data_IF_028094211261
#
_entry.id   IF_028094211261
#
_cell.length_a   1.000
_cell.length_b   1.000
_cell.length_c   1.000
_cell.angle_alpha   90.00
_cell.angle_beta   90.00
_cell.angle_gamma   90.00
#
_symmetry.space_group_name_H-M   'P 1'
#
loop_
_entity.id
_entity.type
_entity.pdbx_description
1 polymer ?
#
# COMPACT_ATOMS: atom_id res chain seq x y z
N UNK A 1 5.57 19.22 13.92
CA UNK A 1 7.36 19.39 14.21
C UNK A 1 7.71 18.63 13.15
N UNK A 2 8.61 19.26 12.37
CA UNK A 2 9.36 18.63 11.55
C UNK A 2 9.83 17.03 11.83
N UNK A 3 10.99 17.27 12.61
CA UNK A 3 11.68 16.29 13.20
C UNK A 3 10.83 14.69 13.89
N UNK A 4 9.80 15.80 14.75
CA UNK A 4 8.70 14.87 14.83
C UNK A 4 7.80 13.62 14.23
N UNK A 5 7.68 14.25 13.31
CA UNK A 5 6.75 13.77 12.02
C UNK A 5 8.28 13.04 11.19
N UNK A 6 9.14 13.29 10.90
CA UNK A 6 10.05 12.72 9.94
C UNK A 6 10.50 11.24 11.17
N UNK A 7 10.50 11.30 12.31
CA UNK A 7 10.54 10.05 13.37
C UNK A 7 9.45 8.90 13.31
N UNK A 8 8.28 9.49 13.33
CA UNK A 8 7.16 8.46 12.85
C UNK A 8 7.02 7.82 11.22
N UNK A 9 6.96 8.99 10.67
CA UNK A 9 7.05 8.64 9.05
C UNK A 9 8.21 8.04 8.72
N UNK A 10 9.22 8.00 9.26
CA UNK A 10 10.45 7.09 8.99
C UNK A 10 9.93 5.65 9.56
N UNK A 11 9.52 5.34 10.65
CA UNK A 11 9.05 4.41 11.65
C UNK A 11 7.95 3.82 10.84
N UNK A 12 6.84 4.24 10.27
CA UNK A 12 5.89 3.57 9.49
C UNK A 12 6.12 3.08 8.28
N UNK A 13 7.26 3.45 7.02
CA UNK A 13 7.71 3.46 6.65
C UNK A 13 8.68 1.74 6.28
N UNK A 14 9.31 1.96 8.09
CA UNK A 14 9.62 0.48 7.92
C UNK A 14 9.12 -0.77 8.55
N UNK A 15 7.76 -0.35 8.92
CA UNK A 15 6.70 -0.86 9.38
C UNK A 15 6.32 -1.82 7.38
N UNK A 16 5.87 -0.73 7.03
CA UNK A 16 5.30 -0.91 5.69
C UNK A 16 5.98 -1.60 4.72
N UNK A 17 7.47 -1.64 4.95
CA UNK A 17 8.75 -2.67 4.08
C UNK A 17 8.42 -4.06 4.58
N UNK A 18 8.79 -3.94 5.41
CA UNK A 18 8.51 -5.25 6.23
C UNK A 18 7.11 -5.82 6.25
N UNK A 19 6.00 -5.48 6.09
CA UNK A 19 4.91 -5.99 5.80
C UNK A 19 4.99 -6.59 4.30
N UNK A 20 5.72 -5.16 3.23
CA UNK A 20 6.04 -6.07 1.98
C UNK A 20 6.34 -7.13 1.82
N UNK A 21 7.44 -7.27 2.95
CA UNK A 21 8.19 -9.01 2.87
C UNK A 21 6.87 -10.41 2.46
N UNK A 22 5.53 -9.66 2.88
CA UNK A 22 4.91 -10.95 3.11
C UNK A 22 4.14 -11.32 1.29
N UNK A 23 4.71 -10.77 0.38
CA UNK A 23 4.10 -10.54 -0.90
C UNK A 23 4.55 -11.84 -1.62
N UNK A 24 4.14 -12.52 -2.76
CA UNK A 24 4.35 -13.75 -3.29
C UNK A 24 5.01 -13.77 -4.25
N UNK A 25 4.68 -12.09 -4.84
CA UNK A 25 5.09 -11.30 -5.91
C UNK A 25 6.51 -11.23 -6.25
N UNK A 26 6.97 -12.03 -7.60
CA UNK A 26 8.68 -12.11 -7.88
C UNK A 26 9.06 -10.49 -8.09
N UNK A 27 8.33 -10.06 -8.92
CA UNK A 27 8.57 -8.68 -9.82
C UNK A 27 8.88 -7.79 -8.66
N UNK A 28 8.37 -7.17 -7.65
CA UNK A 28 8.45 -6.69 -6.83
C UNK A 28 7.25 -7.07 -5.91
N UNK A 29 7.80 -6.37 -4.58
CA UNK A 29 7.27 -6.76 -3.06
C UNK A 29 6.32 -5.38 -2.21
N UNK A 30 5.61 -4.65 -2.58
CA UNK A 30 5.47 -3.91 -2.01
C UNK A 30 4.35 -3.95 -0.46
N UNK A 31 4.98 -2.54 0.45
CA UNK A 31 3.85 -3.55 1.39
C UNK A 31 3.15 -1.50 1.79
N UNK A 32 2.18 -1.44 2.33
CA UNK A 32 1.43 0.21 2.46
C UNK A 32 0.71 -0.04 4.17
N UNK A 33 0.89 1.22 5.14
CA UNK A 33 -0.02 1.13 5.75
C UNK A 33 -0.89 2.50 6.05
N UNK A 34 -2.25 2.30 6.66
CA UNK A 34 -3.01 3.49 6.21
C UNK A 34 -2.95 4.10 7.93
N UNK A 35 -2.18 5.05 8.67
CA UNK A 35 -2.19 5.97 9.86
C UNK A 35 -3.52 6.76 9.96
N UNK A 36 -4.40 7.08 10.60
CA UNK A 36 -5.09 7.97 11.02
C UNK A 36 -4.71 8.46 12.84
N UNK A 37 -4.49 9.50 12.76
CA UNK A 37 -4.19 9.97 14.16
C UNK A 37 -3.22 8.99 14.93
N UNK A 38 -1.89 8.60 14.41
CA UNK A 38 -1.08 7.97 14.96
C UNK A 38 -1.80 6.38 15.68
N UNK A 39 -2.43 6.03 14.99
CA UNK A 39 -2.77 4.60 14.78
C UNK A 39 -2.78 3.65 13.19
N UNK A 40 -2.58 2.64 13.24
CA UNK A 40 -2.31 1.88 12.24
C UNK A 40 -3.82 1.34 12.13
N UNK A 41 -4.83 1.91 11.06
CA UNK A 41 -6.08 1.44 10.92
C UNK A 41 -6.05 0.30 9.89
N UNK A 42 -5.07 0.23 8.84
CA UNK A 42 -5.18 -0.93 7.76
C UNK A 42 -3.66 -1.43 7.19
N UNK A 43 -3.76 -2.48 6.76
CA UNK A 43 -2.07 -2.23 6.09
C UNK A 43 -2.44 -3.64 4.44
N UNK A 44 -1.76 -3.77 3.98
CA UNK A 44 -1.86 -4.70 2.88
C UNK A 44 -0.54 -4.63 2.37
N UNK A 45 -0.37 -5.53 1.18
CA UNK A 45 0.49 -5.62 0.11
C UNK A 45 0.39 -6.42 -0.84
N UNK A 46 1.06 -6.34 -1.83
CA UNK A 46 0.40 -6.69 -3.14
C UNK A 46 0.50 -8.48 -3.96
N UNK A 47 -0.81 -8.56 -4.55
CA UNK A 47 -0.71 -10.04 -3.98
C UNK A 47 -2.40 -10.10 -5.21
N UNK A 48 -2.33 -11.78 -5.07
CA UNK A 48 -3.72 -12.12 -5.77
C UNK A 48 -4.56 -11.78 -5.30
N UNK A 49 -5.94 -11.48 -5.22
CA UNK A 49 -7.20 -11.86 -4.61
C UNK A 49 -7.60 -12.74 -3.99
N UNK A 50 -7.90 -12.52 -2.27
CA UNK A 50 -7.78 -13.54 -1.24
C UNK A 50 -8.77 -14.83 -1.70
N UNK A 51 -8.01 -16.34 -2.07
CA UNK A 51 -8.67 -17.36 -1.96
C UNK A 51 -8.31 -17.84 -3.77
N UNK A 52 -7.50 -17.16 -4.16
CA UNK A 52 -6.94 -17.07 -5.38
C UNK A 52 -5.66 -17.82 -5.58
N UNK A 53 -5.00 -18.67 -6.69
CA UNK A 53 -3.84 -19.31 -6.60
C UNK A 53 -2.66 -17.76 -6.01
N UNK A 54 -1.41 -17.99 -5.13
CA UNK A 54 -0.51 -17.01 -5.04
C UNK A 54 0.64 -17.23 -5.47
N UNK A 55 0.25 -16.69 -6.80
CA UNK A 55 0.96 -16.50 -8.36
C UNK A 55 0.93 -15.07 -8.98
N UNK A 56 1.92 -14.04 -8.71
CA UNK A 56 1.26 -12.91 -9.04
C UNK A 56 1.69 -12.48 -11.10
N UNK A 57 2.66 -13.76 -11.41
CA UNK A 57 3.34 -13.70 -12.77
C UNK A 57 2.66 -14.77 -13.52
N UNK A 58 2.39 -14.39 -14.85
CA UNK A 58 2.54 -16.07 -16.06
C UNK A 58 3.78 -16.49 -16.20
N UNK A 59 3.56 -17.04 -17.16
CA UNK A 59 4.86 -17.96 -17.81
C UNK A 59 6.32 -17.11 -17.98
N UNK A 60 5.58 -15.88 -18.68
CA UNK A 60 6.29 -15.01 -19.35
C UNK A 60 7.05 -13.93 -17.63
N UNK A 61 6.54 -13.94 -16.99
CA UNK A 61 7.06 -13.31 -15.92
C UNK A 61 6.52 -11.93 -15.70
N UNK A 62 4.91 -11.84 -16.28
CA UNK A 62 4.55 -10.70 -16.32
C UNK A 62 3.37 -10.65 -15.36
N UNK A 63 3.07 -9.22 -14.79
CA UNK A 63 1.99 -9.19 -13.44
C UNK A 63 0.88 -9.44 -14.03
N UNK A 64 0.40 -10.87 -13.78
CA UNK A 64 -1.11 -10.87 -13.85
C UNK A 64 -2.16 -9.58 -13.88
N UNK A 65 -3.05 -9.51 -14.38
CA UNK A 65 -4.19 -8.38 -14.62
C UNK A 65 -4.98 -8.28 -13.22
N UNK A 66 -5.14 -8.88 -12.53
CA UNK A 66 -5.88 -9.28 -11.32
C UNK A 66 -5.07 -9.37 -10.05
N UNK A 67 -4.17 -9.02 -10.25
CA UNK A 67 -3.24 -8.64 -9.23
C UNK A 67 -3.29 -7.48 -8.83
N UNK A 68 -3.57 -6.95 -7.01
CA UNK A 68 -3.95 -6.36 -6.41
C UNK A 68 -2.60 -5.85 -5.95
N UNK A 69 -2.55 -4.14 -5.76
CA UNK A 69 -1.90 -3.31 -5.55
C UNK A 69 -1.39 -3.27 -3.86
N UNK A 70 -0.63 -3.17 -3.57
CA UNK A 70 -0.77 -2.86 -1.78
C UNK A 70 -1.88 -2.17 -1.20
N UNK A 71 -1.87 -0.67 -1.93
CA UNK A 71 -2.42 0.35 -1.40
C UNK A 71 -3.97 0.57 -1.74
N UNK A 72 -3.80 -0.81 -2.70
CA UNK A 72 -5.66 -0.84 -3.04
C UNK A 72 -6.49 -1.73 -2.18
N UNK A 73 -5.48 -2.92 -1.57
CA UNK A 73 -5.52 -4.14 -0.72
C UNK A 73 -6.13 -2.95 0.90
N UNK A 74 -5.00 -2.67 1.12
CA UNK A 74 -5.08 -1.39 2.02
C UNK A 74 -6.15 -0.95 2.09
N UNK A 75 -7.33 0.11 1.24
CA UNK A 75 -8.09 0.50 1.83
C UNK A 75 -9.26 -0.47 1.52
N UNK A 76 -9.35 -1.64 0.59
CA UNK A 76 -10.25 -2.21 0.77
C UNK A 76 -10.65 -2.90 1.79
N UNK A 77 -9.50 -2.98 2.94
CA UNK A 77 -9.63 -4.01 4.22
C UNK A 77 -10.56 -2.81 4.92
N UNK A 78 -10.07 -1.07 4.80
CA UNK A 78 -10.70 -0.25 5.66
C UNK A 78 -12.35 -0.55 4.91
N UNK A 79 -12.58 -0.58 3.76
CA UNK A 79 -13.64 -0.78 3.13
C UNK A 79 -14.93 -1.97 3.80
N UNK A 80 -13.81 -2.72 4.26
CA UNK A 80 -14.88 -3.90 5.15
C UNK A 80 -14.49 -3.88 6.41
N UNK A 81 -14.36 -2.73 7.43
CA UNK A 81 -13.92 -2.45 8.48
C UNK A 81 -15.61 -1.34 9.02
N UNK A 82 -15.31 -0.85 9.89
CA UNK A 82 -15.78 0.35 10.56
C UNK A 82 -14.90 1.64 10.69
N UNK A 83 -13.92 1.76 10.36
CA UNK A 83 -12.66 2.91 9.81
C UNK A 83 -13.39 3.44 8.93
N UNK A 84 -12.70 4.58 7.95
CA UNK A 84 -12.70 5.51 7.38
C UNK A 84 -11.25 6.05 6.87
N UNK A 85 -10.98 5.86 5.35
CA UNK A 85 -9.63 6.34 5.48
C UNK A 85 -9.55 8.19 5.35
N UNK A 86 -10.69 8.64 5.48
CA UNK A 86 -10.56 10.04 5.55
C UNK A 86 -9.80 10.98 6.68
N UNK A 87 -8.58 11.42 5.80
CA UNK A 87 -7.95 12.22 6.82
C UNK A 87 -6.95 11.70 7.00
N UNK A 88 -6.66 10.16 6.55
CA UNK A 88 -5.49 9.67 6.85
C UNK A 88 -4.56 9.60 5.94
N UNK A 89 -3.11 9.05 6.32
CA UNK A 89 -2.24 9.15 5.72
C UNK A 89 -1.01 7.81 5.23
N UNK A 90 -1.10 7.38 4.16
CA UNK A 90 -1.08 6.45 3.04
C UNK A 90 0.61 6.36 3.68
N UNK A 91 1.54 5.10 3.70
CA UNK A 91 2.59 4.62 4.20
C UNK A 91 3.00 3.60 2.90
N UNK A 92 3.92 3.59 1.78
CA UNK A 92 3.71 2.65 0.97
C UNK A 92 5.53 2.51 0.23
N UNK A 93 6.02 1.42 0.39
CA UNK A 93 7.09 1.30 0.16
C UNK A 93 7.27 2.05 -1.35
N UNK A 94 6.33 1.91 -2.49
CA UNK A 94 6.59 2.23 -3.52
C UNK A 94 5.32 3.04 -3.62
N UNK A 95 5.99 4.54 -4.51
CA UNK A 95 4.75 5.69 -5.14
C UNK A 95 3.57 4.82 -5.65
N UNK A 96 2.84 5.42 -5.18
CA UNK A 96 1.15 4.92 -6.24
C UNK A 96 1.39 4.70 -7.71
N UNK A 97 0.97 4.21 -8.60
CA UNK A 97 0.55 4.36 -9.42
C UNK A 97 -0.50 5.18 -10.02
N UNK A 98 -0.82 5.83 -11.36
CA UNK A 98 -1.96 6.49 -11.65
C UNK A 98 -3.50 6.09 -11.10
N UNK A 99 -3.52 4.74 -11.63
CA UNK A 99 -4.80 4.09 -11.31
C UNK A 99 -5.25 4.07 -9.66
N UNK A 100 -3.98 3.77 -8.95
CA UNK A 100 -4.04 3.70 -7.26
C UNK A 100 -3.93 4.70 -6.54
N UNK A 101 -3.45 5.63 -7.47
CA UNK A 101 -3.34 7.68 -7.00
C UNK A 101 -5.01 8.28 -7.34
N UNK A 102 -5.91 7.71 -7.95
CA UNK A 102 -7.22 8.17 -8.39
C UNK A 102 -8.22 7.04 -6.54
N UNK A 103 -7.68 6.08 -6.49
CA UNK A 103 -8.46 5.35 -5.38
C UNK A 103 -8.38 5.85 -3.84
N UNK A 104 -6.64 6.44 -4.08
CA UNK A 104 -6.00 7.42 -2.66
C UNK A 104 -6.81 8.79 -2.46
N UNK A 105 -7.06 9.09 -3.52
CA UNK A 105 -7.58 10.85 -3.52
C UNK A 105 -8.99 10.13 -3.04
N UNK A 106 -9.78 9.00 -3.75
CA UNK A 106 -11.53 9.10 -3.89
C UNK A 106 -11.99 8.82 -2.28
N UNK A 107 -10.70 8.00 -1.64
CA UNK A 107 -10.89 7.48 -0.71
C UNK A 107 -10.61 8.36 0.76
N UNK A 108 -10.19 9.73 0.50
CA UNK A 108 -9.93 10.45 1.06
C UNK A 108 -8.77 10.71 1.98
N UNK A 109 -8.24 10.30 1.25
CA UNK A 109 -6.45 9.90 2.27
C UNK A 109 -5.73 11.35 2.01
N UNK A 110 -5.38 12.35 2.82
CA UNK A 110 -4.96 13.28 2.79
C UNK A 110 -3.19 13.65 2.32
N UNK A 111 -2.27 12.28 3.11
CA UNK A 111 -0.96 12.24 2.38
C UNK A 111 -0.46 11.08 1.97
N UNK A 112 0.46 11.56 1.48
CA UNK A 112 1.10 10.10 0.93
C UNK A 112 2.50 10.09 0.89
N UNK A 113 3.13 8.91 1.61
CA UNK A 113 4.52 9.13 2.07
C UNK A 113 5.11 7.65 1.66
N UNK A 114 6.14 7.85 1.10
CA UNK A 114 6.53 6.19 0.23
C UNK A 114 8.45 7.14 0.92
N UNK A 115 9.16 5.52 0.42
CA UNK A 115 10.02 5.35 -0.13
C UNK A 115 10.99 5.57 -1.49
N UNK A 116 10.46 4.53 -2.85
CA UNK A 116 10.94 4.39 -3.89
C UNK A 116 10.02 4.80 -4.77
N UNK A 117 10.43 6.22 -6.12
CA UNK A 117 9.16 6.40 -6.90
C UNK A 117 8.95 5.95 -7.99
N UNK A 118 7.70 5.53 -8.24
CA UNK A 118 7.39 4.10 -9.06
C UNK A 118 7.94 5.01 -10.45
N UNK A 119 8.50 4.23 -11.16
CA UNK A 119 9.01 5.13 -12.54
C UNK A 119 7.78 4.62 -13.82
N UNK A 120 6.94 5.61 -14.01
CA UNK A 120 5.69 5.26 -15.37
C UNK A 120 6.52 5.24 -16.24
N UNK A 121 6.53 4.50 -17.09
CA UNK A 121 7.41 4.80 -18.31
C UNK A 121 6.75 4.54 -19.46
#
# INVERSE_FOLDING_TARGET
MKNKENKYDKTYLRMAREWGNLSYCKRRKVGALIVKDRMIISDGYNGTPTGMENICEDDENYTKWYVLHAEANAIMKVASSTQSCAGATLYVTLSPCTDCSKLIYQAGIVRVVYIDQYKDT
#
